data_IF_436237575653
#
_entry.id   IF_436237575653
#
_cell.length_a   1.000
_cell.length_b   1.000
_cell.length_c   1.000
_cell.angle_alpha   90.00
_cell.angle_beta   90.00
_cell.angle_gamma   90.00
#
_symmetry.space_group_name_H-M   'P 1'
#
loop_
_entity.id
_entity.type
_entity.pdbx_description
1 polymer ?
#
# COMPACT_ATOMS: atom_id res chain seq x y z
N UNK A 1 61.34 25.61 47.70
CA UNK A 1 60.89 25.91 46.21
C UNK A 1 60.50 24.46 45.46
N UNK A 2 59.27 24.28 45.87
CA UNK A 2 58.80 23.32 45.06
C UNK A 2 58.70 23.09 43.24
N UNK A 3 58.92 21.85 43.34
CA UNK A 3 58.68 21.52 41.47
C UNK A 3 57.76 20.76 41.42
N UNK A 4 56.70 21.07 40.28
CA UNK A 4 55.12 20.48 40.25
C UNK A 4 55.52 20.15 38.40
N UNK A 5 56.20 19.09 38.52
CA UNK A 5 55.81 18.69 37.32
C UNK A 5 53.95 17.73 36.86
N UNK A 6 53.34 18.58 36.11
CA UNK A 6 52.23 17.87 35.91
C UNK A 6 52.54 16.67 34.58
N UNK A 7 52.37 15.22 34.85
CA UNK A 7 52.07 14.43 34.34
C UNK A 7 50.78 14.04 33.24
N UNK A 8 50.39 14.63 32.24
CA UNK A 8 49.48 14.45 31.45
C UNK A 8 49.28 13.08 31.13
N UNK A 9 48.44 12.11 32.14
CA UNK A 9 48.42 10.83 31.62
C UNK A 9 47.57 11.14 30.59
N UNK A 10 47.64 9.89 29.80
CA UNK A 10 46.89 9.26 28.51
C UNK A 10 45.70 8.51 29.08
N UNK A 11 44.18 9.51 29.18
CA UNK A 11 43.38 8.92 29.60
C UNK A 11 42.23 8.33 28.46
N UNK A 12 42.29 7.09 27.86
CA UNK A 12 42.02 6.25 26.77
C UNK A 12 40.60 6.17 27.45
N UNK A 13 39.76 6.37 26.75
CA UNK A 13 38.03 6.49 26.86
C UNK A 13 37.15 5.37 27.40
N UNK A 14 36.97 4.82 28.65
CA UNK A 14 36.57 3.73 29.60
C UNK A 14 35.89 2.96 28.61
N UNK A 15 35.76 1.85 28.55
CA UNK A 15 34.78 0.63 27.86
C UNK A 15 33.42 0.96 27.94
N UNK A 16 32.76 1.74 29.18
CA UNK A 16 31.11 1.57 28.84
C UNK A 16 31.21 3.26 27.67
N UNK A 17 31.73 4.47 27.65
CA UNK A 17 32.00 4.97 26.66
C UNK A 17 31.69 5.07 25.58
N UNK A 18 33.03 3.70 24.99
CA UNK A 18 32.71 3.05 23.67
C UNK A 18 31.81 2.01 23.53
N UNK A 19 31.18 1.80 24.31
CA UNK A 19 29.67 0.74 24.17
C UNK A 19 28.82 2.15 23.76
N UNK A 20 28.66 2.69 24.27
CA UNK A 20 27.71 4.13 24.74
C UNK A 20 27.68 4.46 22.86
N UNK A 21 28.96 4.88 22.73
CA UNK A 21 29.34 5.51 21.52
C UNK A 21 28.80 4.16 20.21
N UNK A 22 29.03 3.25 20.45
CA UNK A 22 28.60 2.33 19.91
C UNK A 22 26.91 1.82 19.42
N UNK A 23 26.58 2.02 20.67
CA UNK A 23 24.97 2.15 20.87
C UNK A 23 24.18 3.14 19.79
N UNK A 24 24.92 4.58 19.92
CA UNK A 24 24.48 5.75 19.30
C UNK A 24 24.27 5.90 17.93
N UNK A 25 25.68 4.62 16.85
CA UNK A 25 25.91 4.73 15.71
C UNK A 25 25.10 3.81 14.87
N UNK A 26 24.09 3.25 15.69
CA UNK A 26 23.23 2.07 15.23
C UNK A 26 21.71 2.95 14.32
N UNK A 27 21.99 3.24 13.28
CA UNK A 27 20.80 3.42 12.63
C UNK A 27 20.07 1.89 12.26
N UNK A 28 18.89 1.67 13.56
CA UNK A 28 18.28 0.69 13.32
C UNK A 28 17.36 0.94 11.91
N UNK A 29 17.91 -0.26 11.09
CA UNK A 29 17.18 0.09 9.59
C UNK A 29 15.75 -0.69 10.45
N UNK A 30 14.90 0.26 10.36
CA UNK A 30 13.54 -0.71 10.53
C UNK A 30 13.02 -1.28 9.61
N UNK A 31 13.36 -2.32 9.47
CA UNK A 31 12.68 -3.60 8.71
C UNK A 31 10.76 -2.86 8.46
N UNK A 32 10.64 -3.55 7.15
CA UNK A 32 9.29 -3.08 6.87
C UNK A 32 8.60 -3.68 8.04
N UNK A 33 7.55 -2.17 8.35
CA UNK A 33 6.79 -2.75 9.71
C UNK A 33 6.03 -3.83 9.77
N UNK A 34 6.09 -4.82 10.41
CA UNK A 34 5.07 -6.27 11.01
C UNK A 34 3.86 -5.63 11.70
N UNK A 35 2.60 -5.91 10.95
CA UNK A 35 1.63 -5.75 12.03
C UNK A 35 1.46 -6.21 12.68
N UNK A 36 0.61 -5.84 13.70
CA UNK A 36 0.71 -6.20 15.43
C UNK A 36 -0.22 -7.40 15.18
N UNK A 37 -0.04 -8.65 15.85
CA UNK A 37 -0.19 -9.95 16.13
C UNK A 37 -1.38 -10.14 16.24
N UNK A 38 -2.28 -8.92 16.81
CA UNK A 38 -3.59 -8.91 17.00
C UNK A 38 -4.82 -8.66 15.30
N UNK A 39 -4.03 -8.06 14.35
CA UNK A 39 -4.60 -7.70 13.01
C UNK A 39 -3.82 -9.09 12.25
N UNK A 40 -3.00 -9.68 12.28
CA UNK A 40 -2.85 -11.05 11.79
C UNK A 40 -3.62 -11.66 12.14
N UNK A 41 -4.06 -12.22 13.29
CA UNK A 41 -5.09 -13.26 13.80
C UNK A 41 -6.64 -12.74 13.43
N UNK A 42 -6.73 -11.20 13.35
CA UNK A 42 -7.65 -11.11 12.72
C UNK A 42 -8.21 -11.47 11.54
N UNK A 43 -7.00 -10.95 10.43
CA UNK A 43 -7.23 -10.99 8.77
C UNK A 43 -7.63 -12.93 8.86
N UNK A 44 -6.30 -13.76 9.65
CA UNK A 44 -6.88 -14.80 9.36
C UNK A 44 -7.59 -15.41 9.97
N UNK A 45 -8.77 -14.84 10.88
CA UNK A 45 -9.85 -15.61 11.16
C UNK A 45 -11.18 -15.19 10.01
N UNK A 46 -10.88 -14.58 8.96
CA UNK A 46 -11.83 -13.33 8.15
C UNK A 46 -11.50 -14.42 6.83
N UNK A 47 -12.69 -14.92 6.39
CA UNK A 47 -13.06 -15.68 5.42
C UNK A 47 -12.82 -15.09 4.19
N UNK A 48 -13.30 -13.82 3.83
CA UNK A 48 -13.39 -12.81 3.01
C UNK A 48 -11.71 -12.55 2.38
N UNK A 49 -11.26 -12.46 3.11
CA UNK A 49 -9.92 -11.64 3.41
C UNK A 49 -8.60 -13.09 2.65
N UNK A 50 -9.60 -13.89 3.58
CA UNK A 50 -8.35 -15.21 3.36
C UNK A 50 -8.98 -16.15 1.49
N UNK A 51 -10.27 -15.51 0.89
CA UNK A 51 -10.74 -15.60 -0.27
C UNK A 51 -10.02 -15.11 -1.30
N UNK A 52 -9.87 -13.54 -0.75
CA UNK A 52 -9.15 -12.55 -2.02
C UNK A 52 -7.78 -12.74 -1.79
N UNK A 53 -7.06 -13.48 -0.60
CA UNK A 53 -5.98 -13.49 -0.64
C UNK A 53 -5.31 -14.89 -1.28
N UNK A 54 -6.12 -15.76 -1.76
CA UNK A 54 -5.94 -17.33 -2.13
C UNK A 54 -6.17 -17.38 -3.47
N UNK A 55 -6.30 -15.90 -4.56
CA UNK A 55 -6.31 -16.54 -5.90
C UNK A 55 -5.54 -17.04 -6.57
N UNK A 56 -4.31 -17.52 -6.05
CA UNK A 56 -2.85 -17.83 -6.89
C UNK A 56 -2.82 -19.25 -6.80
N UNK A 57 -4.16 -20.34 -5.90
CA UNK A 57 -4.15 -21.17 -5.66
C UNK A 57 -4.93 -21.93 -7.63
N UNK A 58 -5.46 -21.34 -8.04
CA UNK A 58 -5.87 -21.03 -9.57
C UNK A 58 -4.87 -21.63 -10.44
N UNK A 59 -3.41 -21.25 -10.07
CA UNK A 59 -2.51 -21.50 -11.19
C UNK A 59 -1.77 -22.95 -11.06
N UNK A 60 -2.01 -23.67 -9.95
CA UNK A 60 -1.29 -25.27 -9.72
C UNK A 60 -2.56 -25.96 -10.63
N UNK A 61 -3.78 -25.51 -9.67
CA UNK A 61 -4.82 -25.72 -10.51
C UNK A 61 -4.97 -26.18 -12.20
N UNK A 62 -4.83 -25.00 -13.01
CA UNK A 62 -4.34 -24.88 -14.53
C UNK A 62 -3.32 -25.73 -14.48
N UNK A 63 -2.37 -26.81 -14.27
CA UNK A 63 -1.73 -27.82 -14.72
C UNK A 63 -0.35 -27.44 -13.98
N UNK A 64 -0.06 -25.99 -13.66
CA UNK A 64 1.56 -25.10 -13.34
C UNK A 64 1.69 -25.04 -12.04
N UNK A 65 1.75 -25.90 -11.33
CA UNK A 65 2.45 -25.75 -9.69
C UNK A 65 3.41 -24.92 -9.62
N UNK A 66 4.53 -25.38 -10.58
CA UNK A 66 6.21 -24.79 -10.80
C UNK A 66 5.85 -23.01 -10.76
N UNK A 67 4.86 -22.73 -11.22
CA UNK A 67 4.89 -20.92 -11.69
C UNK A 67 4.39 -20.43 -10.43
N UNK A 68 3.30 -21.13 -9.49
CA UNK A 68 2.69 -20.61 -8.20
C UNK A 68 3.93 -20.44 -7.59
N UNK A 69 4.68 -21.73 -6.76
CA UNK A 69 5.61 -21.47 -6.39
C UNK A 69 7.07 -20.95 -6.34
N UNK A 70 7.30 -20.65 -7.69
CA UNK A 70 8.55 -19.64 -8.35
C UNK A 70 7.97 -18.06 -7.82
N UNK A 71 6.48 -17.61 -8.27
CA UNK A 71 5.81 -16.27 -7.95
C UNK A 71 6.31 -16.31 -6.19
N UNK A 72 5.58 -17.05 -5.62
CA UNK A 72 5.88 -17.04 -3.65
C UNK A 72 7.14 -16.85 -3.43
N UNK A 73 8.03 -17.78 -4.09
CA UNK A 73 9.25 -17.74 -3.71
C UNK A 73 10.24 -16.58 -3.84
N UNK A 74 10.26 -15.66 -5.45
CA UNK A 74 10.36 -14.46 -5.40
C UNK A 74 9.63 -13.31 -4.51
N UNK A 75 8.19 -13.27 -4.58
CA UNK A 75 7.71 -12.41 -3.59
C UNK A 75 7.76 -12.16 -2.14
N UNK A 76 8.34 -13.89 -2.04
CA UNK A 76 7.94 -13.70 -0.03
C UNK A 76 9.52 -14.30 0.05
N UNK A 77 10.36 -14.05 -0.79
CA UNK A 77 12.11 -13.96 -1.04
C UNK A 77 12.61 -15.23 0.25
N UNK A 78 12.02 -16.40 -0.03
CA UNK A 78 12.22 -17.48 0.57
C UNK A 78 12.96 -18.91 -0.36
N UNK A 79 14.03 -19.04 -0.18
CA UNK A 79 14.58 -19.77 -1.01
C UNK A 79 14.18 -21.20 -1.11
N UNK A 80 13.45 -21.76 0.08
CA UNK A 80 12.62 -23.03 -0.12
C UNK A 80 11.84 -23.29 -1.00
N UNK A 81 11.17 -22.17 -1.35
CA UNK A 81 9.89 -22.06 -2.56
C UNK A 81 10.38 -22.20 -3.88
N UNK A 82 11.34 -21.38 -3.91
CA UNK A 82 12.13 -21.35 -5.34
C UNK A 82 12.31 -22.97 -5.51
N UNK A 83 12.98 -23.82 -4.90
CA UNK A 83 13.26 -25.06 -4.65
C UNK A 83 12.28 -26.08 -4.79
N UNK A 84 10.97 -25.72 -4.74
CA UNK A 84 9.71 -26.45 -4.71
C UNK A 84 9.37 -26.05 -5.93
N UNK A 85 9.75 -24.59 -6.44
CA UNK A 85 9.36 -24.72 -7.82
C UNK A 85 10.25 -25.24 -9.17
N UNK A 86 11.42 -25.26 -8.94
CA UNK A 86 12.56 -26.21 -9.68
C UNK A 86 12.63 -27.66 -9.38
N UNK A 87 11.88 -27.71 -8.27
CA UNK A 87 11.77 -29.56 -7.92
C UNK A 87 10.22 -30.08 -9.35
N UNK A 88 9.32 -29.14 -9.11
CA UNK A 88 8.00 -29.22 -9.75
C UNK A 88 7.96 -29.35 -11.29
N UNK A 89 8.93 -28.46 -11.58
CA UNK A 89 9.37 -28.25 -13.38
C UNK A 89 10.16 -29.42 -13.56
N UNK A 90 10.94 -29.46 -12.67
CA UNK A 90 11.91 -30.73 -13.10
C UNK A 90 10.89 -32.08 -13.33
N UNK A 91 10.17 -32.45 -12.65
CA UNK A 91 9.46 -33.23 -12.72
C UNK A 91 7.73 -33.57 -13.48
N UNK A 92 7.62 -32.07 -14.19
CA UNK A 92 7.05 -31.82 -15.15
C UNK A 92 7.34 -31.97 -16.52
N UNK A 93 8.66 -31.93 -16.30
CA UNK A 93 9.56 -31.62 -17.93
C UNK A 93 9.92 -33.73 -17.67
N UNK A 94 9.72 -34.22 -17.05
CA UNK A 94 9.97 -35.69 -16.79
C UNK A 94 9.09 -36.49 -17.49
N UNK A 95 7.76 -35.86 -17.37
CA UNK A 95 6.53 -36.26 -17.64
C UNK A 95 6.52 -35.83 -19.13
N UNK A 96 6.57 -35.01 -19.59
CA UNK A 96 6.52 -34.48 -20.85
C UNK A 96 6.98 -35.05 -21.83
N UNK A 97 8.75 -35.18 -21.19
CA UNK A 97 9.45 -36.05 -22.14
C UNK A 97 9.22 -37.44 -22.16
N UNK A 98 8.56 -38.00 -20.97
CA UNK A 98 7.62 -39.32 -21.03
C UNK A 98 6.42 -39.55 -21.79
N UNK A 99 5.72 -38.39 -22.12
CA UNK A 99 4.62 -38.55 -23.26
C UNK A 99 4.85 -38.30 -24.57
N UNK A 100 6.27 -37.68 -24.63
CA UNK A 100 6.66 -37.41 -25.87
C UNK A 100 7.33 -38.82 -26.71
N UNK A 101 8.36 -39.24 -26.07
CA UNK A 101 8.91 -40.51 -26.33
C UNK A 101 8.19 -41.67 -26.44
N UNK A 102 6.72 -41.54 -25.88
CA UNK A 102 5.40 -42.67 -25.98
C UNK A 102 4.67 -42.69 -26.87
N UNK A 103 4.84 -40.91 -27.56
CA UNK A 103 3.80 -40.76 -28.64
C UNK A 103 5.39 -40.67 -30.11
N UNK A 104 6.71 -40.45 -30.03
CA UNK A 104 6.95 -40.03 -31.08
C UNK A 104 8.21 -41.10 -31.64
N UNK A 105 8.38 -42.42 -30.50
CA UNK A 105 9.18 -43.03 -31.48
C UNK A 105 9.19 -44.41 -31.33
N UNK A 106 9.51 -45.48 -32.60
CA UNK A 106 9.17 -47.12 -32.43
C UNK A 106 10.27 -47.35 -31.52
N UNK A 107 10.08 -47.23 -30.46
CA UNK A 107 11.36 -47.48 -29.50
C UNK A 107 10.88 -49.20 -28.89
N UNK A 108 9.88 -49.75 -29.42
CA UNK A 108 8.94 -50.78 -28.35
C UNK A 108 8.76 -50.85 -27.16
N UNK A 109 8.88 -49.24 -26.90
CA UNK A 109 8.63 -49.40 -24.92
C UNK A 109 7.09 -47.97 -25.22
N UNK A 110 6.26 -47.82 -26.00
CA UNK A 110 5.95 -46.54 -26.54
C UNK A 110 4.58 -46.69 -25.10
N UNK A 111 4.04 -47.64 -24.52
CA UNK A 111 2.81 -48.09 -23.67
C UNK A 111 3.44 -47.72 -22.23
N UNK A 112 5.05 -48.39 -22.30
CA UNK A 112 5.33 -47.83 -20.84
C UNK A 112 5.84 -46.50 -20.68
N UNK A 113 6.14 -45.70 -21.71
CA UNK A 113 6.63 -44.62 -21.45
C UNK A 113 5.29 -43.14 -21.56
N UNK A 114 4.62 -44.16 -22.44
CA UNK A 114 2.99 -43.03 -22.06
C UNK A 114 2.49 -43.56 -20.22
N UNK A 115 2.19 -44.99 -19.93
CA UNK A 115 1.95 -45.05 -18.57
C UNK A 115 2.70 -44.44 -17.16
N UNK A 116 3.83 -44.42 -17.17
CA UNK A 116 4.95 -43.86 -17.15
C UNK A 116 4.92 -42.32 -17.15
N UNK A 117 5.21 -41.61 -18.06
CA UNK A 117 4.74 -39.99 -18.03
C UNK A 117 3.50 -39.54 -17.81
N UNK A 118 2.35 -40.29 -18.00
CA UNK A 118 0.86 -40.11 -17.33
C UNK A 118 0.96 -40.02 -15.70
N UNK A 119 1.62 -41.74 -15.31
CA UNK A 119 1.88 -40.97 -14.07
C UNK A 119 2.58 -40.59 -13.16
N UNK A 120 3.61 -39.99 -13.76
CA UNK A 120 4.38 -39.00 -13.07
C UNK A 120 3.35 -37.74 -13.35
N UNK A 121 3.11 -37.17 -14.52
CA UNK A 121 2.34 -35.91 -15.08
C UNK A 121 0.95 -35.90 -13.76
N UNK A 122 0.26 -37.11 -13.55
CA UNK A 122 -1.07 -36.71 -12.40
C UNK A 122 -0.48 -36.81 -11.13
N UNK A 123 0.37 -37.76 -10.62
CA UNK A 123 0.72 -37.37 -9.46
C UNK A 123 1.76 -36.05 -8.95
N UNK A 124 2.18 -35.81 -10.03
CA UNK A 124 2.57 -34.51 -10.06
C UNK A 124 1.93 -33.38 -9.67
N UNK A 125 0.60 -33.53 -10.32
CA UNK A 125 0.01 -32.40 -10.87
C UNK A 125 -0.81 -32.52 -9.34
N UNK A 126 -1.35 -33.68 -8.68
CA UNK A 126 -1.83 -33.88 -7.70
C UNK A 126 -1.28 -33.43 -6.54
N UNK A 127 0.08 -33.68 -6.42
CA UNK A 127 0.84 -33.21 -5.47
C UNK A 127 1.25 -31.96 -5.07
N UNK A 128 0.96 -31.43 -6.25
CA UNK A 128 1.37 -29.80 -6.78
C UNK A 128 -0.06 -28.92 -5.41
N UNK A 129 -0.95 -29.75 -6.20
CA UNK A 129 -2.22 -29.18 -5.33
C UNK A 129 -2.05 -29.01 -4.05
N UNK A 130 -2.08 -30.05 -3.40
CA UNK A 130 -1.94 -30.78 -2.28
C UNK A 130 -1.34 -29.58 -1.29
N UNK A 131 0.59 -29.24 -1.73
CA UNK A 131 1.23 -28.83 -1.40
C UNK A 131 0.87 -27.18 -1.42
N UNK A 132 0.12 -26.71 -2.55
CA UNK A 132 -0.38 -25.41 -2.61
C UNK A 132 -1.84 -25.00 -1.73
N UNK A 133 -2.25 -26.11 -1.35
CA UNK A 133 -3.39 -26.11 -0.36
C UNK A 133 -2.46 -25.52 1.25
N UNK A 134 -1.52 -26.64 1.49
CA UNK A 134 -0.59 -26.78 3.00
C UNK A 134 -0.13 -25.14 3.02
N UNK A 135 0.90 -24.71 1.79
CA UNK A 135 1.28 -23.78 1.91
C UNK A 135 0.85 -22.07 1.64
N UNK A 136 -0.41 -22.51 1.30
CA UNK A 136 -1.57 -21.20 1.45
C UNK A 136 -1.62 -20.81 3.12
N UNK A 137 -2.04 -21.80 3.85
CA UNK A 137 -1.55 -21.58 5.55
C UNK A 137 -0.49 -20.07 6.16
N UNK A 138 0.43 -20.91 5.49
CA UNK A 138 1.77 -20.06 5.55
C UNK A 138 2.17 -19.07 4.74
N UNK A 139 1.73 -18.81 3.16
CA UNK A 139 1.40 -17.70 2.50
C UNK A 139 0.65 -16.50 3.10
N UNK A 140 -0.92 -17.14 3.73
CA UNK A 140 -1.40 -16.10 4.36
C UNK A 140 -0.85 -15.12 5.49
N UNK A 141 0.03 -16.31 6.04
CA UNK A 141 0.43 -16.02 7.50
C UNK A 141 1.56 -14.56 6.72
N UNK A 142 2.57 -15.13 5.69
CA UNK A 142 3.57 -14.11 5.51
C UNK A 142 3.07 -12.56 4.78
N UNK A 143 2.03 -12.98 4.27
CA UNK A 143 1.07 -11.88 3.88
C UNK A 143 0.46 -11.04 4.79
N UNK A 144 -0.14 -11.56 6.03
CA UNK A 144 -0.89 -10.92 6.95
C UNK A 144 0.23 -9.81 7.46
N UNK A 145 1.05 -10.69 8.26
CA UNK A 145 2.36 -9.67 8.79
C UNK A 145 3.07 -8.72 7.42
N UNK A 146 3.39 -8.63 6.47
CA UNK A 146 3.77 -8.11 5.67
C UNK A 146 3.02 -7.03 4.75
N UNK A 147 1.38 -7.38 4.49
CA UNK A 147 0.78 -6.50 3.66
C UNK A 147 0.29 -5.15 5.36
N UNK A 148 0.93 -3.66 4.56
CA UNK A 148 1.09 -2.51 5.00
C UNK A 148 0.13 -2.15 4.82
N UNK A 149 -1.15 -2.23 4.13
CA UNK A 149 -2.31 -1.41 4.01
C UNK A 149 -2.93 -1.18 5.32
N UNK A 150 -3.44 0.04 5.83
CA UNK A 150 -3.83 0.25 6.68
C UNK A 150 -4.77 -0.35 7.33
N UNK A 151 -4.52 -0.35 8.40
CA UNK A 151 -5.80 -1.30 9.60
C UNK A 151 -6.75 -0.72 9.15
N UNK A 152 -7.78 -1.57 8.74
CA UNK A 152 -9.47 -1.63 8.79
C UNK A 152 -9.94 -2.25 10.23
N UNK A 153 -9.46 -1.07 11.59
CA UNK A 153 -9.71 -1.29 12.49
C UNK A 153 -10.82 -1.78 12.83
N UNK A 154 -11.59 -3.32 12.97
CA UNK A 154 -12.82 -3.35 13.82
C UNK A 154 -12.75 -3.14 15.19
N UNK A 155 -14.19 -2.70 15.44
CA UNK A 155 -13.89 -2.19 16.92
C UNK A 155 -13.17 -3.39 18.01
N UNK A 156 -12.12 -3.40 19.26
CA UNK A 156 -12.74 -4.01 20.27
C UNK A 156 -13.50 -3.26 20.89
N UNK A 157 -14.13 -4.08 21.71
CA UNK A 157 -15.43 -3.51 22.96
C UNK A 157 -14.42 -2.79 23.79
N UNK A 158 -13.94 -1.82 24.50
CA UNK A 158 -14.22 -1.14 25.45
C UNK A 158 -15.37 -0.48 25.80
N UNK A 159 -15.67 -0.58 27.07
CA UNK A 159 -17.06 -0.30 27.16
C UNK A 159 -17.37 1.32 27.04
N UNK A 160 -18.72 1.35 26.11
CA UNK A 160 -19.03 2.17 24.75
C UNK A 160 -18.35 4.12 24.95
N UNK A 161 -17.70 3.73 24.51
CA UNK A 161 -16.91 5.36 24.26
C UNK A 161 -18.20 5.69 22.76
N UNK A 162 -17.67 6.88 22.43
CA UNK A 162 -18.90 7.85 21.90
C UNK A 162 -18.94 7.21 20.22
N UNK A 163 -19.81 7.32 18.82
CA UNK A 163 -19.99 6.82 18.24
C UNK A 163 -18.71 6.96 16.88
N UNK A 164 -18.64 5.92 16.02
CA UNK A 164 -17.48 6.28 15.33
C UNK A 164 -17.58 7.24 14.49
N UNK A 165 -16.08 8.15 14.42
CA UNK A 165 -15.91 9.19 13.52
C UNK A 165 -16.38 9.02 12.26
N UNK A 166 -17.51 9.67 11.66
CA UNK A 166 -17.60 9.25 10.22
C UNK A 166 -16.04 10.10 9.68
N UNK A 167 -15.46 8.82 8.73
CA UNK A 167 -13.77 9.23 8.25
C UNK A 167 -13.76 10.45 7.22
N UNK A 168 -14.90 10.89 7.00
CA UNK A 168 -15.42 12.67 6.72
C UNK A 168 -14.93 13.30 7.50
N UNK A 169 -15.38 13.26 8.92
CA UNK A 169 -15.35 14.02 9.81
C UNK A 169 -13.66 14.40 10.19
N UNK A 170 -13.23 13.33 9.98
CA UNK A 170 -11.92 13.26 10.89
C UNK A 170 -10.84 14.16 9.96
N UNK A 171 -11.27 13.94 8.36
CA UNK A 171 -10.69 14.53 7.60
C UNK A 171 -11.00 16.27 7.02
N UNK A 172 -12.19 16.70 7.60
CA UNK A 172 -12.55 17.52 7.92
C UNK A 172 -11.75 18.75 9.03
N UNK A 173 -11.85 17.40 10.15
CA UNK A 173 -10.70 18.16 11.42
C UNK A 173 -9.09 18.21 10.84
N UNK A 174 -8.71 17.67 10.39
CA UNK A 174 -7.64 17.36 9.58
C UNK A 174 -6.83 18.63 8.98
N UNK A 175 -8.08 19.04 7.65
CA UNK A 175 -7.95 19.90 6.81
C UNK A 175 -7.90 21.40 7.72
N UNK A 176 -9.07 21.73 8.74
CA UNK A 176 -8.70 22.51 10.01
C UNK A 176 -7.58 22.60 10.70
N UNK A 177 -7.12 21.55 10.81
CA UNK A 177 -5.73 21.82 11.77
C UNK A 177 -4.30 22.17 10.39
N UNK A 178 -4.48 21.93 9.01
CA UNK A 178 -3.55 22.36 7.76
C UNK A 178 -3.67 23.74 8.22
N UNK A 179 -5.10 24.28 7.96
CA UNK A 179 -5.11 25.65 7.66
C UNK A 179 -4.78 26.36 9.11
N UNK A 180 -5.08 26.05 10.22
CA UNK A 180 -4.70 26.59 11.61
C UNK A 180 -2.93 26.52 11.85
N UNK A 181 -2.44 25.59 11.16
CA UNK A 181 -0.84 25.59 11.44
C UNK A 181 -0.65 26.30 10.26
N UNK A 182 -0.91 26.34 8.89
CA UNK A 182 -0.51 27.48 8.16
C UNK A 182 -0.82 28.77 8.62
N UNK A 183 -1.72 29.48 8.79
CA UNK A 183 -2.17 30.96 9.75
C UNK A 183 -1.23 31.11 11.09
N UNK A 184 -1.05 30.12 11.78
CA UNK A 184 -0.07 30.21 12.75
C UNK A 184 1.61 30.42 12.37
N UNK A 185 1.73 29.77 11.19
CA UNK A 185 2.96 29.98 10.59
C UNK A 185 3.37 30.81 9.71
N UNK A 186 2.12 31.82 9.28
CA UNK A 186 2.18 32.54 8.34
C UNK A 186 3.46 33.93 8.24
N UNK A 187 3.94 33.92 9.23
CA UNK A 187 5.22 35.09 9.30
C UNK A 187 6.07 34.23 8.82
N UNK A 188 6.56 33.20 8.38
CA UNK A 188 7.56 32.04 8.14
C UNK A 188 7.36 31.77 6.91
N UNK A 189 6.11 32.23 6.54
CA UNK A 189 5.46 31.04 4.88
C UNK A 189 5.67 32.57 3.83
N UNK A 190 5.97 31.96 2.66
CA UNK A 190 6.09 33.11 1.45
C UNK A 190 5.16 33.89 1.12
N UNK A 191 5.17 34.91 0.78
CA UNK A 191 3.87 35.58 0.27
C UNK A 191 2.49 34.43 -0.72
N UNK A 192 1.80 34.62 -0.52
CA UNK A 192 0.72 33.67 -1.61
C UNK A 192 0.27 32.34 -0.39
N UNK A 193 1.08 31.95 0.24
CA UNK A 193 0.76 30.43 0.78
C UNK A 193 -0.30 30.28 1.79
N UNK A 194 -0.56 31.34 2.45
CA UNK A 194 -1.72 30.89 3.34
C UNK A 194 -3.02 30.97 2.56
N UNK A 195 -2.97 32.36 1.15
CA UNK A 195 -4.05 32.31 0.43
C UNK A 195 -4.40 31.32 -0.44
N UNK A 196 -3.00 30.49 -0.89
CA UNK A 196 -3.35 29.28 -1.47
C UNK A 196 -3.69 28.09 -0.51
N UNK A 197 -3.48 27.61 0.55
CA UNK A 197 -4.28 26.84 1.48
C UNK A 197 -5.44 27.11 1.54
N UNK A 198 -5.99 28.31 1.84
CA UNK A 198 -7.35 28.82 2.37
C UNK A 198 -7.99 28.48 0.82
N UNK A 199 -7.62 28.54 -0.19
CA UNK A 199 -8.30 28.56 -1.73
C UNK A 199 -8.53 26.54 -1.80
N UNK A 200 -7.92 26.24 -1.11
CA UNK A 200 -7.33 24.52 -1.02
C UNK A 200 -8.61 24.06 -0.15
N UNK A 201 -8.76 25.00 0.72
CA UNK A 201 -10.08 24.71 1.92
C UNK A 201 -11.10 25.01 1.28
N UNK A 202 -11.03 26.37 0.84
CA UNK A 202 -12.74 26.90 -0.18
C UNK A 202 -13.35 25.47 -1.03
N UNK A 203 -12.35 25.06 -1.27
CA UNK A 203 -12.77 24.18 -2.71
C UNK A 203 -12.87 22.77 -1.72
N UNK A 204 -12.35 22.07 -0.89
CA UNK A 204 -11.99 20.69 -0.70
C UNK A 204 -13.42 20.65 1.22
N UNK A 205 -13.10 22.11 1.57
CA UNK A 205 -14.50 21.63 2.94
C UNK A 205 -15.70 21.60 2.22
N UNK A 206 -16.34 22.41 1.43
CA UNK A 206 -17.35 21.68 1.03
C UNK A 206 -17.55 20.46 -0.31
N UNK A 207 -16.56 20.32 -0.72
CA UNK A 207 -16.61 18.89 -0.97
C UNK A 207 -16.55 17.15 0.24
N UNK A 208 -15.85 17.85 1.09
CA UNK A 208 -16.05 17.17 2.36
C UNK A 208 -17.47 16.70 2.60
N UNK A 209 -17.96 17.68 3.19
CA UNK A 209 -19.27 18.14 3.54
C UNK A 209 -20.12 17.25 2.39
N UNK A 210 -20.38 17.40 1.53
CA UNK A 210 -20.96 16.40 0.08
C UNK A 210 -20.84 15.39 0.06
N UNK A 211 -19.73 14.82 0.36
CA UNK A 211 -19.14 13.31 0.25
C UNK A 211 -19.93 12.86 1.70
N UNK A 212 -19.77 13.17 2.33
CA UNK A 212 -20.02 12.67 3.78
C UNK A 212 -21.66 12.69 3.93
N UNK A 213 -22.51 13.19 3.10
CA UNK A 213 -24.04 13.14 2.68
C UNK A 213 -23.85 12.09 2.39
N UNK A 214 -23.87 11.86 0.87
CA UNK A 214 -23.57 11.35 -0.03
C UNK A 214 -23.39 9.85 -0.24
N UNK A 215 -22.31 9.10 0.96
CA UNK A 215 -21.50 8.19 1.02
C UNK A 215 -20.45 8.36 -0.14
N UNK A 216 -19.28 8.29 0.61
CA UNK A 216 -17.87 8.53 -0.29
C UNK A 216 -17.70 7.11 -1.26
N UNK A 217 -17.60 7.07 -2.16
CA UNK A 217 -16.72 6.17 -2.93
C UNK A 217 -15.19 6.07 -2.54
N UNK A 218 -14.55 5.19 -2.64
CA UNK A 218 -13.55 4.34 -2.29
C UNK A 218 -12.32 5.33 -2.91
N UNK A 219 -12.30 5.75 -4.08
CA UNK A 219 -10.98 6.26 -5.06
C UNK A 219 -11.37 8.10 -4.31
N UNK A 220 -12.77 8.90 -4.20
CA UNK A 220 -13.01 9.71 -3.77
C UNK A 220 -12.57 9.83 -2.57
N UNK A 221 -12.64 9.22 -1.99
CA UNK A 221 -12.25 8.85 -0.32
C UNK A 221 -10.68 9.03 -0.16
N UNK A 222 -10.06 8.30 -0.87
CA UNK A 222 -8.77 8.03 -0.70
C UNK A 222 -7.63 9.32 -1.71
N UNK A 223 -8.60 10.23 -2.50
CA UNK A 223 -8.18 11.32 -2.86
C UNK A 223 -7.94 12.11 -2.20
N UNK A 224 -9.04 12.67 -1.37
CA UNK A 224 -9.45 13.35 -0.35
C UNK A 224 -8.32 12.91 1.14
N UNK A 225 -8.52 12.25 1.45
CA UNK A 225 -7.39 11.74 2.21
C UNK A 225 -5.75 12.36 1.91
N UNK A 226 -5.43 11.32 0.80
CA UNK A 226 -4.09 12.01 0.43
C UNK A 226 -3.72 13.59 -0.05
N UNK A 227 -4.70 14.70 -0.51
CA UNK A 227 -4.59 16.15 -0.27
C UNK A 227 -4.52 16.33 1.21
N UNK A 228 -5.72 15.86 2.06
CA UNK A 228 -5.73 16.81 3.59
C UNK A 228 -4.51 16.05 4.39
N UNK A 229 -3.82 14.87 4.01
CA UNK A 229 -2.93 14.17 5.40
C UNK A 229 -1.96 14.15 4.48
N UNK A 230 -1.36 13.65 3.62
CA UNK A 230 0.13 13.90 3.21
C UNK A 230 0.73 15.08 2.44
N UNK A 231 -0.37 15.52 1.12
CA UNK A 231 0.20 16.60 0.13
C UNK A 231 0.04 18.27 0.71
N UNK A 232 -0.35 18.80 1.32
CA UNK A 232 -0.60 19.76 1.87
C UNK A 232 -0.20 19.90 3.18
N UNK A 233 -0.33 19.12 4.05
CA UNK A 233 0.73 19.39 5.32
C UNK A 233 1.95 18.89 5.21
N UNK A 234 2.69 18.03 3.84
CA UNK A 234 3.95 17.21 3.80
C UNK A 234 4.09 18.86 2.72
N UNK A 235 3.90 19.72 2.36
CA UNK A 235 4.62 20.85 1.25
C UNK A 235 4.55 21.87 2.72
N UNK A 236 4.15 22.13 3.08
CA UNK A 236 3.98 23.49 4.23
C UNK A 236 5.66 22.80 5.24
N UNK A 237 5.07 21.72 5.92
CA UNK A 237 6.19 20.80 6.82
C UNK A 237 7.79 20.94 6.09
N UNK A 238 8.25 20.55 5.00
CA UNK A 238 9.35 20.30 4.05
C UNK A 238 9.71 21.77 4.12
N UNK A 239 8.94 22.75 3.59
CA UNK A 239 9.24 24.47 3.89
C UNK A 239 9.44 24.92 5.10
N UNK A 240 8.50 24.46 6.06
CA UNK A 240 9.17 25.09 7.24
C UNK A 240 10.21 24.60 8.09
N UNK A 241 10.86 23.36 7.72
CA UNK A 241 11.73 22.68 8.51
C UNK A 241 13.37 23.54 7.65
N UNK A 242 13.03 24.36 6.62
CA UNK A 242 14.22 25.03 6.20
C UNK A 242 14.81 25.82 6.65
N UNK A 243 15.67 26.11 7.18
CA UNK A 243 16.41 27.71 7.86
C UNK A 243 16.19 28.84 6.62
N UNK A 244 15.42 29.85 6.86
CA UNK A 244 14.64 30.88 6.47
C UNK A 244 15.60 31.50 5.59
N UNK A 245 16.94 32.16 5.79
CA UNK A 245 18.13 32.59 4.63
C UNK A 245 18.28 31.48 3.17
N UNK A 246 18.16 30.22 3.76
CA UNK A 246 17.95 29.13 2.45
C UNK A 246 17.10 29.09 1.67
N UNK A 247 15.80 29.57 2.68
CA UNK A 247 14.37 28.99 1.95
C UNK A 247 14.27 30.45 0.67
N UNK A 248 14.76 31.89 0.90
CA UNK A 248 14.26 32.30 0.01
C UNK A 248 15.54 32.54 -0.85
N UNK A 249 17.01 32.75 -0.94
CA UNK A 249 18.22 32.39 -1.33
C UNK A 249 18.47 32.00 -2.05
N UNK A 250 18.06 30.12 -2.09
CA UNK A 250 18.41 28.89 -2.74
C UNK A 250 18.14 28.87 -3.69
N UNK A 251 18.76 28.96 -4.85
CA UNK A 251 18.34 28.12 -6.20
C UNK A 251 18.26 26.66 -6.20
N UNK A 252 17.01 25.97 -6.65
CA UNK A 252 17.01 24.58 -6.66
C UNK A 252 17.44 24.61 -8.42
N UNK A 253 17.59 23.01 -8.82
CA UNK A 253 17.80 22.67 -10.13
C UNK A 253 16.58 23.54 -11.08
N UNK A 254 15.04 23.48 -10.73
CA UNK A 254 14.26 24.23 -11.68
C UNK A 254 14.56 25.99 -11.63
N UNK A 255 15.26 26.44 -10.92
CA UNK A 255 15.94 27.64 -11.24
C UNK A 255 14.92 28.47 -9.86
N UNK A 256 14.16 27.76 -9.47
CA UNK A 256 13.20 28.76 -8.28
C UNK A 256 13.81 28.54 -6.81
N UNK A 257 13.15 29.55 -6.11
CA UNK A 257 13.74 29.19 -4.56
C UNK A 257 12.58 28.34 -4.47
N UNK A 258 13.17 27.87 -2.69
CA UNK A 258 12.13 27.06 -2.10
C UNK A 258 10.64 27.66 -1.88
N UNK A 259 10.42 28.90 -1.93
CA UNK A 259 9.77 29.87 -1.21
C UNK A 259 8.60 29.94 -2.77
N UNK A 260 9.13 30.54 -3.56
CA UNK A 260 8.98 29.72 -4.98
C UNK A 260 8.11 28.53 -5.48
N UNK A 261 8.87 27.42 -5.22
CA UNK A 261 8.35 26.46 -5.51
C UNK A 261 7.25 25.76 -4.40
N UNK A 262 7.42 26.40 -2.76
CA UNK A 262 6.28 26.03 -2.19
C UNK A 262 4.77 26.31 -2.92
N UNK A 263 5.21 28.19 -3.44
CA UNK A 263 3.97 28.40 -3.78
C UNK A 263 3.48 27.90 -5.04
N UNK A 264 4.57 27.42 -5.97
CA UNK A 264 3.86 26.51 -6.97
C UNK A 264 3.56 25.32 -6.76
N UNK A 265 3.85 24.53 -5.99
CA UNK A 265 2.79 23.33 -5.40
C UNK A 265 1.86 23.54 -4.79
N UNK A 266 1.45 24.79 -4.12
CA UNK A 266 0.32 25.29 -3.47
C UNK A 266 -1.10 25.10 -4.43
N UNK A 267 -0.25 26.27 -5.39
CA UNK A 267 -1.68 26.21 -6.90
C UNK A 267 -1.62 25.14 -7.81
N UNK A 268 -0.57 23.79 -7.66
CA UNK A 268 -1.03 22.61 -7.92
C UNK A 268 -2.08 21.68 -6.94
N UNK A 269 -1.68 21.85 -5.90
CA UNK A 269 -3.12 21.70 -4.94
C UNK A 269 -4.51 22.09 -5.15
N UNK A 270 -4.10 23.39 -5.28
CA UNK A 270 -5.65 23.85 -5.55
C UNK A 270 -6.31 23.43 -6.70
N UNK A 271 -5.52 23.71 -8.51
CA UNK A 271 -6.28 23.27 -9.55
C UNK A 271 -6.53 21.65 -9.20
N UNK A 272 -5.68 20.81 -8.40
CA UNK A 272 -6.09 19.38 -8.12
C UNK A 272 -7.09 19.03 -7.11
N UNK A 273 -7.57 20.35 -6.22
CA UNK A 273 -8.56 19.95 -5.70
C UNK A 273 -9.91 20.57 -6.56
N UNK A 274 -9.76 21.27 -7.27
CA UNK A 274 -10.75 21.85 -8.21
C UNK A 274 -11.08 20.30 -9.39
N UNK A 275 -10.19 19.66 -10.02
CA UNK A 275 -10.62 18.55 -10.64
C UNK A 275 -10.70 17.89 -9.35
N UNK A 276 -10.46 17.59 -8.98
CA UNK A 276 -11.49 16.56 -7.69
C UNK A 276 -12.49 16.53 -7.65
N UNK A 277 -12.86 18.09 -7.17
CA UNK A 277 -14.19 18.44 -7.11
C UNK A 277 -14.74 18.03 -8.62
N UNK A 278 -14.54 18.48 -9.69
CA UNK A 278 -15.08 18.56 -10.86
C UNK A 278 -15.49 16.95 -11.16
N UNK A 279 -14.69 16.09 -10.97
CA UNK A 279 -15.13 14.72 -11.51
C UNK A 279 -15.65 13.80 -10.15
N UNK A 280 -16.12 14.43 -9.27
CA UNK A 280 -16.81 14.16 -7.77
C UNK A 280 -18.46 14.77 -8.47
N UNK A 281 -18.40 15.53 -9.38
CA UNK A 281 -19.51 16.29 -9.68
C UNK A 281 -20.39 15.40 -10.98
N UNK A 282 -19.28 15.46 -11.73
CA UNK A 282 -19.40 15.02 -13.00
C UNK A 282 -20.04 13.75 -12.57
N UNK A 283 -19.32 12.68 -12.01
CA UNK A 283 -19.85 11.49 -11.42
C UNK A 283 -21.53 11.43 -11.10
N UNK A 284 -21.89 12.18 -10.29
CA UNK A 284 -22.91 11.80 -9.68
C UNK A 284 -24.30 12.84 -10.69
N UNK A 285 -23.75 13.66 -11.84
CA UNK A 285 -24.42 13.73 -12.58
C UNK A 285 -24.50 12.12 -13.92
N UNK A 286 -23.46 11.81 -13.67
CA UNK A 286 -23.88 10.25 -14.78
C UNK A 286 -24.78 9.39 -13.97
N UNK A 287 -24.55 9.47 -12.58
CA UNK A 287 -25.45 8.54 -11.96
C UNK A 287 -27.05 8.78 -12.12
N UNK A 288 -27.41 10.40 -12.05
CA UNK A 288 -28.24 10.46 -12.12
C UNK A 288 -28.87 10.58 -13.59
N UNK A 289 -28.42 10.46 -14.87
CA UNK A 289 -28.32 10.31 -16.07
C UNK A 289 -28.73 8.93 -16.56
N UNK A 290 -27.89 8.23 -15.69
CA UNK A 290 -27.80 6.96 -15.95
C UNK A 290 -29.63 6.01 -14.76
N UNK A 291 -30.25 6.78 -14.32
CA UNK A 291 -31.22 6.63 -13.51
C UNK A 291 -32.62 6.72 -14.78
N UNK A 292 -32.22 7.75 -14.72
CA UNK A 292 -33.39 8.67 -15.43
C UNK A 292 -33.51 7.40 -16.78
N UNK A 293 -32.28 7.04 -17.58
CA UNK A 293 -32.60 6.30 -18.27
C UNK A 293 -33.49 4.90 -18.19
N UNK A 294 -32.90 4.24 -17.18
CA UNK A 294 -33.84 3.27 -16.41
C UNK A 294 -34.83 3.59 -16.75
N UNK A 295 -35.63 4.41 -15.80
CA UNK A 295 -36.92 4.88 -15.57
C UNK A 295 -37.28 5.13 -16.64
N UNK A 296 -37.29 5.89 -17.96
CA UNK A 296 -37.66 5.96 -18.87
C UNK A 296 -37.77 4.57 -19.79
N UNK A 297 -36.96 3.48 -19.97
CA UNK A 297 -37.25 1.98 -20.49
C UNK A 297 -38.00 1.18 -19.48
N UNK A 298 -38.02 1.82 -18.21
CA UNK A 298 -38.87 0.66 -17.43
C UNK A 298 -40.40 1.21 -18.03
N UNK A 299 -40.71 2.62 -17.56
CA UNK A 299 -42.30 2.78 -18.17
C UNK A 299 -43.03 2.79 -19.51
N UNK A 300 -41.90 3.06 -20.19
CA UNK A 300 -42.08 3.50 -21.91
C UNK A 300 -42.87 1.73 -22.26
N UNK A 301 -41.69 1.07 -21.40
CA UNK A 301 -42.10 -0.29 -21.99
C UNK A 301 -43.71 -1.12 -21.26
N UNK A 302 -43.96 -0.69 -20.10
CA UNK A 302 -45.15 -0.70 -19.59
C UNK A 302 -46.45 -0.17 -19.98
N UNK A 303 -46.80 0.60 -20.72
CA UNK A 303 -47.19 1.40 -21.41
C UNK A 303 -48.10 0.93 -22.92
N UNK A 304 -47.02 0.18 -23.48
CA UNK A 304 -46.76 -0.61 -24.57
C UNK A 304 -47.64 -2.50 -24.63
N UNK A 305 -47.65 -2.48 -23.00
CA UNK A 305 -48.00 -4.18 -22.66
C UNK A 305 -49.53 -4.22 -21.71
N UNK A 306 -50.35 -2.97 -22.20
CA UNK A 306 -51.68 -2.19 -21.86
C UNK A 306 -52.91 -2.31 -23.04
#
# INVERSE_FOLDING_TARGET
>A
MSSVASSRADQRPSRALRRAAAAEGRVVRRGPAQAPPELVSRRLRSRTWRAANSWWLAIPALGLPWLAFLYMGLRGRRPRWVLAALGYLVAMGGAATGLGLGLGLATGHELLFLVLGSLLGAGTWGLGLVHSIMANSTWLRIKAAFTGEPALEAPTTPAVPPAPADPVSGLQEALREVVRTANRHGGRLPDGAVPAVREVEDVLRPLLAHVARRGAEVEELHNLEAIVTEYLPGALEHYLDLPPDYAETHRLPSGLTPAEELVNQLRLLVDGSRDLQRAVHDHDAQKLSVQGRFLDAKFRRSDLDL
#
